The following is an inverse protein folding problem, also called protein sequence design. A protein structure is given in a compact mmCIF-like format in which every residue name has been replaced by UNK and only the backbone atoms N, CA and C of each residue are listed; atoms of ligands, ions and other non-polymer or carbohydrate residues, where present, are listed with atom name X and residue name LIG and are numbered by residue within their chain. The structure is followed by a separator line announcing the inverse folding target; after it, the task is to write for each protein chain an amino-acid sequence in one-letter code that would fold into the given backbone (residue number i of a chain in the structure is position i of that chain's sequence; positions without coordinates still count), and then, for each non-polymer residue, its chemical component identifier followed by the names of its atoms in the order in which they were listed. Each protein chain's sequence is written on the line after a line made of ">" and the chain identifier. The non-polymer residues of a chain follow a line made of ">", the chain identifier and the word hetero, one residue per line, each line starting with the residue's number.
data_IF_191715424300
#
_entry.id   IF_191715424300
#
_cell.length_a   1.000
_cell.length_b   1.000
_cell.length_c   1.000
_cell.angle_alpha   90.00
_cell.angle_beta   90.00
_cell.angle_gamma   90.00
#
_symmetry.space_group_name_H-M   'P 1'
#
loop_
_entity.id
_entity.type
_entity.pdbx_description
1 polymer ?
#
# COMPACT_ATOMS: atom_id res chain seq x y z
N UNK A 1 -4.59 1.69 29.05
CA UNK A 1 -3.68 3.33 29.35
C UNK A 1 -3.69 3.67 27.94
N UNK A 2 -3.65 5.03 28.26
CA UNK A 2 -3.32 5.94 26.60
C UNK A 2 -1.27 6.05 26.54
N UNK A 3 -1.00 5.36 26.04
CA UNK A 3 0.65 5.24 25.40
C UNK A 3 0.61 6.80 24.61
N UNK A 4 1.01 7.87 25.30
CA UNK A 4 1.12 9.18 25.28
C UNK A 4 2.95 8.63 24.05
N UNK A 5 2.60 9.20 22.83
CA UNK A 5 4.66 9.13 22.25
C UNK A 5 5.26 10.12 22.37
N UNK A 6 6.36 9.07 22.85
CA UNK A 6 7.65 10.10 23.70
C UNK A 6 8.13 10.58 21.90
N UNK A 7 8.62 12.08 22.70
CA UNK A 7 9.46 13.06 20.95
C UNK A 7 9.74 12.73 20.34
N UNK A 8 10.72 11.20 20.57
CA UNK A 8 11.21 10.51 19.19
C UNK A 8 10.40 8.97 18.31
N UNK A 9 9.11 9.14 19.37
CA UNK A 9 8.21 8.20 18.19
C UNK A 9 7.48 8.72 17.06
N UNK A 10 7.26 10.33 17.80
CA UNK A 10 6.07 10.63 16.32
C UNK A 10 7.45 11.43 15.33
N UNK A 11 8.79 11.58 15.31
CA UNK A 11 9.34 12.04 14.15
C UNK A 11 9.66 11.00 13.61
N UNK A 12 9.74 9.65 14.10
CA UNK A 12 10.08 8.57 13.13
C UNK A 12 8.97 8.55 12.40
N UNK A 13 7.69 8.51 12.81
CA UNK A 13 6.49 7.98 12.21
C UNK A 13 6.61 9.52 10.74
N UNK A 14 6.49 10.19 11.55
CA UNK A 14 6.38 11.76 10.26
C UNK A 14 7.75 11.35 9.59
N UNK A 15 8.92 10.76 9.52
CA UNK A 15 9.83 10.68 8.75
C UNK A 15 9.42 9.77 7.62
N UNK A 16 9.12 8.45 8.14
CA UNK A 16 8.21 7.56 7.06
C UNK A 16 7.67 8.24 6.15
N UNK A 17 6.82 9.03 6.82
CA UNK A 17 5.54 9.38 5.65
C UNK A 17 5.71 10.60 4.88
N UNK A 18 7.16 11.15 5.12
CA UNK A 18 7.95 11.99 4.05
C UNK A 18 8.84 10.95 2.68
N UNK A 19 9.05 10.00 3.57
CA UNK A 19 9.64 8.89 2.43
C UNK A 19 8.80 8.25 1.48
N UNK A 20 7.23 8.42 1.65
CA UNK A 20 6.26 7.70 1.02
C UNK A 20 6.36 8.21 -0.36
N UNK A 21 5.74 7.13 -1.36
CA UNK A 21 5.54 7.75 -2.21
C UNK A 21 3.82 7.64 -2.36
N UNK A 22 3.22 9.06 -1.52
CA UNK A 22 1.64 9.41 -1.60
C UNK A 22 0.83 9.37 -3.10
N UNK A 23 1.69 10.03 -3.44
CA UNK A 23 0.83 9.50 -5.12
C UNK A 23 1.13 8.18 -5.66
N UNK A 24 0.92 7.21 -5.01
CA UNK A 24 0.96 5.59 -5.41
C UNK A 24 -0.08 5.27 -4.70
N UNK A 25 -0.83 5.69 -3.58
CA UNK A 25 -1.91 5.16 -2.46
C UNK A 25 -3.13 5.21 -3.75
N UNK A 26 -4.38 4.37 -3.34
CA UNK A 26 -4.76 4.47 -4.75
C UNK A 26 -6.02 5.61 -4.57
N UNK A 27 -6.37 6.24 -3.72
CA UNK A 27 -7.10 7.46 -3.20
C UNK A 27 -6.45 8.73 -3.41
N UNK A 28 -5.25 8.88 -4.02
CA UNK A 28 -3.89 9.87 -4.01
C UNK A 28 -4.32 10.89 -5.00
N UNK A 29 -4.84 12.01 -4.63
CA UNK A 29 -5.13 13.08 -5.80
C UNK A 29 -4.10 13.56 -6.84
N UNK A 30 -3.25 13.05 -6.67
CA UNK A 30 -2.27 13.23 -8.24
C UNK A 30 -2.92 12.32 -9.07
N UNK A 31 -3.43 10.81 -8.68
CA UNK A 31 -4.14 10.04 -9.60
C UNK A 31 -5.15 10.62 -9.79
N UNK A 32 -6.15 11.72 -9.70
CA UNK A 32 -7.38 12.20 -10.44
C UNK A 32 -7.72 12.76 -11.72
N UNK A 33 -8.58 12.34 -12.32
CA UNK A 33 -9.65 11.29 -11.96
C UNK A 33 -9.78 10.05 -11.22
N UNK A 34 -10.05 9.59 -10.63
CA UNK A 34 -10.19 8.24 -9.97
C UNK A 34 -11.07 7.36 -10.99
N UNK A 35 -10.39 6.68 -12.15
CA UNK A 35 -11.20 5.82 -13.07
C UNK A 35 -11.67 4.42 -12.15
N UNK A 36 -13.07 4.61 -11.62
CA UNK A 36 -14.00 3.39 -11.39
C UNK A 36 -14.45 2.59 -12.83
N UNK A 37 -14.93 1.35 -12.61
CA UNK A 37 -15.80 0.70 -13.70
C UNK A 37 -17.11 1.19 -13.55
N UNK A 38 -17.63 1.28 -14.84
CA UNK A 38 -19.05 1.94 -15.19
C UNK A 38 -19.84 0.71 -14.39
N UNK A 39 -20.95 1.26 -13.59
CA UNK A 39 -22.13 0.42 -13.14
C UNK A 39 -22.70 -0.75 -13.82
N UNK A 40 -22.63 -1.99 -13.39
CA UNK A 40 -22.56 -3.13 -14.25
C UNK A 40 -21.62 -3.82 -15.60
N UNK A 41 -20.44 -2.89 -15.24
CA UNK A 41 -19.64 -3.77 -16.34
C UNK A 41 -18.61 -3.99 -15.30
N UNK A 42 -17.43 -5.08 -16.13
CA UNK A 42 -16.59 -5.93 -15.73
C UNK A 42 -17.23 -6.68 -14.11
N UNK A 43 -18.55 -6.98 -13.85
CA UNK A 43 -18.93 -7.77 -12.98
C UNK A 43 -18.50 -8.63 -12.45
N UNK A 44 -18.09 -9.79 -13.55
CA UNK A 44 -17.76 -11.26 -13.24
C UNK A 44 -16.26 -11.03 -12.80
N UNK A 45 -15.51 -10.35 -13.12
CA UNK A 45 -13.81 -10.41 -12.94
C UNK A 45 -13.55 -9.32 -12.22
N UNK A 46 -14.72 -8.53 -11.54
CA UNK A 46 -14.17 -7.75 -9.98
C UNK A 46 -14.87 -9.26 -9.19
N UNK A 47 -15.45 -9.71 -9.78
CA UNK A 47 -15.97 -10.79 -8.83
C UNK A 47 -15.11 -11.76 -8.04
N UNK A 48 -14.36 -12.05 -9.48
CA UNK A 48 -13.28 -12.95 -9.68
C UNK A 48 -12.21 -12.90 -8.43
N UNK A 49 -11.72 -11.61 -8.78
CA UNK A 49 -10.68 -10.83 -8.17
C UNK A 49 -10.87 -10.72 -6.41
N UNK A 50 -12.27 -9.93 -6.49
CA UNK A 50 -12.38 -9.88 -5.06
C UNK A 50 -12.30 -11.32 -4.14
N UNK A 51 -12.92 -12.68 -4.96
CA UNK A 51 -12.79 -13.50 -4.02
C UNK A 51 -11.32 -14.30 -3.89
N UNK A 52 -10.67 -14.39 -4.75
CA UNK A 52 -9.21 -14.75 -4.85
C UNK A 52 -8.72 -13.69 -4.01
N UNK A 53 -9.12 -12.42 -3.62
CA UNK A 53 -7.89 -11.52 -2.99
C UNK A 53 -8.32 -11.88 -1.47
N UNK A 54 -9.49 -12.04 -1.35
CA UNK A 54 -10.60 -12.22 0.14
C UNK A 54 -10.31 -13.90 0.88
N UNK A 55 -10.41 -14.86 -0.17
CA UNK A 55 -10.00 -16.36 -0.19
C UNK A 55 -9.56 -16.72 -0.32
N UNK A 56 -8.45 -16.64 -1.47
CA UNK A 56 -7.19 -17.57 -1.80
C UNK A 56 -6.24 -17.50 -0.74
N UNK A 57 -5.89 -18.25 -0.58
CA UNK A 57 -4.24 -17.82 0.15
C UNK A 57 -2.92 -18.54 -0.41
N UNK A 58 -3.20 -18.95 -1.50
CA UNK A 58 -2.58 -19.95 -2.60
C UNK A 58 -2.11 -19.10 -3.37
N UNK A 59 -2.90 -18.63 -4.02
CA UNK A 59 -2.59 -17.23 -5.15
C UNK A 59 -1.94 -15.59 -4.23
N UNK A 60 -0.79 -15.83 -4.57
CA UNK A 60 0.17 -14.45 -4.22
C UNK A 60 0.32 -13.61 -4.66
N UNK A 61 -0.24 -13.68 -6.39
CA UNK A 61 0.00 -12.35 -7.74
C UNK A 61 -0.99 -13.09 -8.60
N UNK A 62 -1.63 -11.86 -8.61
CA UNK A 62 -2.95 -12.18 -10.03
C UNK A 62 -1.90 -11.34 -11.13
N UNK A 63 -2.07 -11.76 -12.03
CA UNK A 63 -1.67 -11.08 -14.02
C UNK A 63 -2.75 -11.13 -14.59
N UNK A 64 -3.04 -9.43 -14.74
CA UNK A 64 -4.65 -9.19 -15.78
C UNK A 64 -3.81 -8.76 -16.85
N UNK A 65 -4.03 -9.04 -17.92
CA UNK A 65 -3.73 -9.06 -19.82
C UNK A 65 -4.51 -8.79 -20.18
N UNK A 66 -4.61 -7.47 -20.91
CA UNK A 66 -5.54 -7.29 -22.08
C UNK A 66 -5.15 -6.08 -23.01
N UNK A 67 -5.81 -5.55 -24.10
CA UNK A 67 -5.48 -4.95 -24.79
C UNK A 67 -4.85 -3.13 -24.50
N UNK A 68 -3.86 -2.55 -24.89
CA UNK A 68 -4.24 -1.24 -24.29
C UNK A 68 -5.33 -0.03 -24.56
N UNK A 69 -5.58 0.38 -23.50
CA UNK A 69 -6.94 1.21 -23.71
C UNK A 69 -8.28 0.39 -22.58
N UNK A 70 -7.85 -1.11 -22.26
CA UNK A 70 -8.99 -1.94 -22.09
C UNK A 70 -9.69 -1.74 -20.84
N UNK A 71 -8.76 -0.87 -19.86
CA UNK A 71 -9.13 -0.55 -18.69
C UNK A 71 -8.79 -1.27 -17.36
N UNK A 72 -7.86 -1.47 -17.89
CA UNK A 72 -7.00 -2.77 -16.96
C UNK A 72 -6.85 -1.92 -15.39
N UNK A 73 -6.31 -0.43 -15.65
CA UNK A 73 -6.12 0.01 -14.11
C UNK A 73 -7.16 0.62 -13.34
N UNK A 74 -8.14 0.75 -14.22
CA UNK A 74 -9.67 1.10 -13.84
C UNK A 74 -10.11 -0.26 -13.41
N UNK A 75 -9.84 -1.19 -13.38
CA UNK A 75 -10.57 -2.50 -12.83
C UNK A 75 -9.63 -2.74 -11.64
N UNK A 76 -8.55 -2.70 -11.84
CA UNK A 76 -7.86 -2.90 -10.28
C UNK A 76 -7.70 -1.86 -9.31
N UNK A 77 -8.31 -0.58 -10.00
CA UNK A 77 -8.37 0.67 -9.13
C UNK A 77 -10.14 0.79 -8.41
N UNK A 78 -10.57 0.17 -9.40
CA UNK A 78 -12.08 -0.22 -8.37
C UNK A 78 -12.38 -1.36 -7.49
N UNK A 79 -11.59 -2.47 -7.72
CA UNK A 79 -10.85 -3.40 -6.77
C UNK A 79 -10.37 -2.77 -5.45
N UNK A 80 -9.00 -2.37 -5.25
CA UNK A 80 -8.62 -1.42 -4.57
C UNK A 80 -10.39 -0.75 -3.44
N UNK A 81 -10.83 0.39 -4.38
CA UNK A 81 -11.42 1.53 -3.41
C UNK A 81 -12.63 0.29 -2.90
N UNK A 82 -13.14 -0.84 -3.24
CA UNK A 82 -14.36 -1.65 -2.89
C UNK A 82 -13.68 -2.51 -1.85
N UNK A 83 -12.40 -3.03 -2.21
CA UNK A 83 -12.05 -3.52 -0.72
C UNK A 83 -11.39 -2.78 0.80
N UNK A 84 -11.07 -1.33 0.26
CA UNK A 84 -10.62 -0.48 1.36
C UNK A 84 -11.78 -0.20 2.25
N UNK A 85 -12.88 -0.05 1.47
CA UNK A 85 -14.09 0.53 1.90
C UNK A 85 -14.87 -0.84 2.56
N UNK A 86 -14.03 -1.89 2.52
CA UNK A 86 -14.62 -2.58 3.88
C UNK A 86 -14.49 -2.47 5.03
N UNK A 87 -14.75 -2.76 6.14
CA UNK A 87 -14.44 -2.87 7.41
C UNK A 87 -13.88 -4.53 7.80
N UNK A 88 -13.28 -4.77 6.98
CA UNK A 88 -12.78 -6.54 7.03
C UNK A 88 -11.12 -6.32 7.16
N UNK A 89 -10.13 -5.45 7.27
CA UNK A 89 -8.82 -5.24 7.07
C UNK A 89 -8.09 -5.95 6.06
N UNK A 90 -9.29 -6.58 4.81
CA UNK A 90 -8.67 -7.23 3.45
C UNK A 90 -8.18 -6.47 2.62
N UNK A 91 -7.92 -5.30 2.87
CA UNK A 91 -6.55 -4.12 2.06
C UNK A 91 -6.20 -3.35 2.91
N UNK A 92 -4.55 -3.55 3.32
CA UNK A 92 -3.79 -2.81 3.91
C UNK A 92 -3.08 -1.59 3.37
N UNK A 93 -2.79 -1.90 2.26
CA UNK A 93 -2.74 -0.94 1.73
C UNK A 93 -2.12 -0.73 0.07
N UNK A 94 -2.11 -0.08 -0.49
CA UNK A 94 -1.64 -0.40 -1.99
C UNK A 94 -0.45 0.60 -2.73
N UNK A 95 -0.07 0.59 -3.65
CA UNK A 95 0.98 1.18 -4.52
C UNK A 95 0.83 0.66 -6.34
N UNK A 96 0.50 2.31 -7.05
CA UNK A 96 0.41 2.09 -8.36
C UNK A 96 1.45 2.75 -8.74
N UNK A 97 2.40 2.01 -9.86
CA UNK A 97 3.77 2.27 -10.27
C UNK A 97 3.27 3.05 -11.41
N UNK A 98 4.09 4.57 -11.76
CA UNK A 98 4.07 5.35 -12.96
C UNK A 98 5.43 5.66 -13.05
N UNK A 99 5.74 5.51 -14.66
CA UNK A 99 7.08 5.70 -15.13
C UNK A 99 7.30 6.90 -15.80
N UNK A 100 6.13 8.00 -15.21
CA UNK A 100 6.50 9.43 -15.07
C UNK A 100 6.91 9.86 -14.12
N UNK A 101 6.98 9.43 -12.90
CA UNK A 101 6.93 9.52 -11.54
C UNK A 101 8.02 9.15 -11.03
N UNK A 102 9.28 9.92 -10.59
CA UNK A 102 10.52 9.85 -9.71
C UNK A 102 10.33 8.42 -8.68
N UNK A 103 9.27 8.69 -7.67
CA UNK A 103 9.02 8.04 -6.81
C UNK A 103 8.24 6.90 -6.62
N UNK A 104 7.34 6.53 -8.16
CA UNK A 104 6.50 5.60 -8.14
C UNK A 104 7.36 4.65 -9.70
N UNK A 105 8.09 5.11 -9.78
CA UNK A 105 8.84 4.64 -11.58
C UNK A 105 9.89 3.31 -10.96
N UNK A 106 10.35 3.14 -9.59
CA UNK A 106 11.46 2.10 -8.61
C UNK A 106 10.58 1.41 -7.72
N UNK A 107 11.30 0.52 -7.48
CA UNK A 107 10.93 -0.33 -6.05
C UNK A 107 10.99 0.46 -4.70
N UNK A 108 11.62 1.34 -4.45
CA UNK A 108 12.25 1.77 -3.90
C UNK A 108 11.37 2.41 -2.07
N UNK A 109 10.05 2.78 -2.65
CA UNK A 109 9.17 3.34 -2.01
C UNK A 109 8.04 2.48 -1.26
N UNK A 110 8.02 1.35 -2.25
CA UNK A 110 7.12 0.01 -2.47
C UNK A 110 6.72 0.04 -0.87
N UNK A 111 7.60 -0.12 -0.04
CA UNK A 111 7.69 -1.52 1.14
C UNK A 111 7.53 -0.08 2.20
N UNK A 112 7.83 0.99 2.33
CA UNK A 112 8.03 2.53 3.14
C UNK A 112 6.33 2.90 2.90
N UNK A 113 6.36 2.61 1.83
CA UNK A 113 4.35 3.33 1.67
C UNK A 113 3.62 2.13 1.53
N UNK A 114 3.70 1.11 1.88
CA UNK A 114 3.29 0.09 2.50
C UNK A 114 3.01 0.31 4.12
N UNK A 115 3.97 0.26 4.34
CA UNK A 115 4.50 0.00 6.06
C UNK A 115 3.60 1.26 6.65
N UNK A 116 3.68 2.45 5.90
CA UNK A 116 2.62 3.25 6.16
C UNK A 116 1.47 3.47 6.68
N UNK A 117 0.58 2.94 5.34
CA UNK A 117 -0.72 2.38 5.00
C UNK A 117 -1.35 1.76 6.37
N UNK A 118 -0.18 0.54 6.50
CA UNK A 118 -0.79 -0.54 7.22
C UNK A 118 -0.79 0.16 8.93
N UNK A 119 0.46 0.89 8.77
CA UNK A 119 0.28 1.59 10.35
C UNK A 119 -1.02 2.31 10.78
N UNK A 120 -1.61 3.24 9.54
CA UNK A 120 -2.64 3.57 9.70
C UNK A 120 -3.35 3.11 9.85
N UNK A 121 -3.95 1.65 9.48
CA UNK A 121 -5.08 0.98 9.90
C UNK A 121 -4.77 0.57 11.66
N UNK A 122 -3.28 0.13 11.29
CA UNK A 122 -3.19 -0.63 12.99
C UNK A 122 -2.35 -0.02 13.95
N UNK A 123 -2.49 0.38 14.91
CA UNK A 123 -2.05 1.27 15.71
C UNK A 123 -0.84 0.05 16.51
N UNK A 124 -1.32 -1.20 16.49
CA UNK A 124 0.06 -2.47 17.00
C UNK A 124 1.28 -1.97 16.11
N UNK A 125 0.99 -2.45 14.45
CA UNK A 125 1.86 -2.48 13.16
C UNK A 125 2.16 -0.72 13.53
N UNK A 126 1.80 0.28 14.14
CA UNK A 126 2.71 1.53 14.06
C UNK A 126 3.10 1.84 14.81
N UNK A 127 3.07 1.23 16.09
CA UNK A 127 3.89 1.21 17.09
C UNK A 127 5.65 0.07 17.14
N UNK A 128 5.27 -0.51 16.11
CA UNK A 128 6.28 -1.81 16.02
C UNK A 128 7.50 -0.85 14.55
N UNK A 129 6.74 -0.62 13.59
CA UNK A 129 7.24 -0.13 12.64
C UNK A 129 7.97 1.31 12.84
N UNK A 130 7.37 2.17 13.91
CA UNK A 130 8.03 3.38 14.54
C UNK A 130 9.05 2.88 15.31
N UNK A 131 9.49 1.59 16.05
CA UNK A 131 10.41 0.87 16.75
C UNK A 131 11.65 0.43 15.89
N UNK A 132 11.13 0.03 14.47
CA UNK A 132 12.30 -0.52 13.95
C UNK A 132 12.44 0.71 13.21
N UNK A 133 12.15 1.57 12.60
CA UNK A 133 12.70 2.86 12.53
C UNK A 133 13.78 3.67 13.48
N UNK A 134 13.44 3.71 14.67
CA UNK A 134 14.01 4.37 15.67
C UNK A 134 15.60 3.42 16.08
N UNK A 135 15.63 1.83 15.64
CA UNK A 135 16.36 0.82 15.93
C UNK A 135 17.44 0.98 15.05
N UNK A 136 16.80 1.20 13.61
CA UNK A 136 18.18 1.02 12.48
C UNK A 136 17.15 2.22 11.38
N UNK A 137 17.72 3.32 11.40
CA UNK A 137 16.73 4.92 10.16
C UNK A 137 17.02 4.37 9.30
N UNK A 138 18.71 3.78 9.28
CA UNK A 138 18.40 3.44 7.43
C UNK A 138 17.70 2.54 6.59
N UNK A 139 16.42 1.74 7.85
CA UNK A 139 15.52 1.04 6.91
C UNK A 139 14.79 2.47 5.98
N UNK A 140 14.80 3.68 6.17
CA UNK A 140 13.96 4.69 5.45
C UNK A 140 15.45 4.46 3.96
N UNK A 141 16.31 4.43 4.04
CA UNK A 141 17.42 4.88 2.92
C UNK A 141 16.73 3.99 1.48
N UNK A 142 17.65 4.36 0.22
CA UNK A 142 17.52 3.50 -0.72
C UNK A 142 18.37 2.73 -1.04
N UNK A 143 19.50 2.78 0.23
CA UNK A 143 20.67 1.44 0.12
C UNK A 143 20.32 0.54 0.89
N UNK A 144 19.04 0.75 1.51
CA UNK A 144 18.50 -0.17 2.55
C UNK A 144 18.03 -1.70 1.53
N UNK A 145 18.26 -2.77 1.68
CA UNK A 145 17.48 -3.91 1.27
C UNK A 145 15.98 -3.85 1.12
N UNK A 146 15.77 -3.91 -0.09
CA UNK A 146 13.87 -4.25 0.45
C UNK A 146 13.78 -5.49 0.80
N UNK A 147 14.65 -6.28 0.62
CA UNK A 147 14.23 -7.86 2.35
C UNK A 147 14.39 -7.11 3.45
N UNK A 148 14.98 -6.41 3.61
CA UNK A 148 14.67 -6.09 5.19
C UNK A 148 13.94 -5.08 5.18
N UNK A 149 13.42 -3.85 4.41
CA UNK A 149 12.60 -3.26 4.72
C UNK A 149 11.17 -4.47 4.53
N UNK A 150 10.84 -5.64 3.89
CA UNK A 150 9.75 -5.89 4.09
C UNK A 150 9.58 -6.52 5.40
N UNK A 151 10.91 -7.45 5.93
CA UNK A 151 10.52 -8.01 6.56
C UNK A 151 10.43 -7.24 7.84
N UNK A 152 11.32 -6.30 8.13
CA UNK A 152 10.93 -5.24 9.03
C UNK A 152 9.60 -4.42 9.56
N UNK A 153 9.33 -3.82 7.83
CA UNK A 153 8.51 -2.81 8.46
C UNK A 153 6.77 -3.54 7.85
N UNK A 154 6.84 -4.47 7.10
CA UNK A 154 5.48 -5.11 6.56
C UNK A 154 5.20 -6.70 6.89
N UNK A 155 5.73 -7.30 7.30
CA UNK A 155 6.01 -9.00 7.57
C UNK A 155 5.87 -9.32 9.17
N UNK A 156 6.94 -8.52 9.77
CA UNK A 156 6.81 -8.43 10.91
C UNK A 156 6.76 -7.35 12.08
N UNK A 157 5.46 -6.99 11.34
CA UNK A 157 4.93 -5.73 12.21
C UNK A 157 3.79 -5.47 13.19
#
# INVERSE_FOLDING_TARGET
>A
MKHTPTRSTADCWKRLSEECAQGAIYDSYERQPHCKCLEGTRVDILRSLRTMALHDRDHKIVWISGDPGSGKSTLVHTLADELWQRDTDSLVGTFFFSREDLKRSTFDRVFLTLAYQLGLRHPRAQSTITKAISDDPALLSSEKSHSDQLDKLVTQP
#
